data_IF_764194172966
#
_entry.id   IF_764194172966
#
_cell.length_a   1.000
_cell.length_b   1.000
_cell.length_c   1.000
_cell.angle_alpha   90.00
_cell.angle_beta   90.00
_cell.angle_gamma   90.00
#
_symmetry.space_group_name_H-M   'P 1'
#
loop_
_entity.id
_entity.type
_entity.pdbx_description
1 polymer ?
#
# COMPACT_ATOMS: atom_id res chain seq x y z
N UNK A 1 -4.34 7.95 -23.01
CA UNK A 1 -3.55 7.50 -21.52
C UNK A 1 -2.25 7.92 -21.45
N UNK A 2 -2.27 8.80 -20.68
CA UNK A 2 -0.72 9.75 -20.50
C UNK A 2 -0.46 9.87 -19.17
N UNK A 3 -1.32 9.09 -18.21
CA UNK A 3 -0.91 9.39 -17.09
C UNK A 3 0.08 7.91 -16.36
N UNK A 4 0.66 7.30 -17.35
CA UNK A 4 1.31 6.04 -16.46
C UNK A 4 2.75 5.80 -16.89
N UNK A 5 3.36 6.91 -17.44
CA UNK A 5 4.58 7.09 -18.33
C UNK A 5 5.77 7.84 -17.48
N UNK A 6 5.51 8.31 -16.30
CA UNK A 6 6.37 8.67 -15.31
C UNK A 6 6.04 8.12 -13.62
N UNK A 7 5.24 7.50 -13.25
CA UNK A 7 5.02 6.48 -11.91
C UNK A 7 6.32 5.57 -11.90
N UNK A 8 7.74 6.03 -12.14
CA UNK A 8 8.99 5.46 -11.47
C UNK A 8 9.34 5.19 -9.81
N UNK A 9 8.46 5.88 -9.39
CA UNK A 9 9.37 6.07 -7.74
C UNK A 9 8.03 6.37 -6.56
N UNK A 10 7.66 5.13 -6.36
CA UNK A 10 6.52 5.10 -5.41
C UNK A 10 6.95 4.23 -3.81
N UNK A 11 6.92 5.22 -2.75
CA UNK A 11 7.46 4.85 -1.62
C UNK A 11 6.14 4.35 -0.77
N UNK A 12 6.36 3.38 0.60
CA UNK A 12 5.38 4.08 1.65
C UNK A 12 6.49 4.01 2.74
N UNK A 13 5.61 5.32 3.00
CA UNK A 13 6.93 6.17 3.76
C UNK A 13 6.87 5.67 5.60
N UNK A 14 5.25 5.57 5.50
CA UNK A 14 4.67 4.87 7.04
C UNK A 14 3.31 4.39 7.11
N UNK A 15 3.14 3.20 8.10
CA UNK A 15 1.59 3.06 8.27
C UNK A 15 1.52 3.28 9.63
N UNK A 16 0.13 3.66 9.68
CA UNK A 16 -0.75 3.55 10.90
C UNK A 16 -1.87 2.59 11.43
N UNK A 17 -2.08 2.32 12.14
CA UNK A 17 -3.10 1.18 12.73
C UNK A 17 -3.75 1.67 14.03
N UNK A 18 -4.64 1.89 13.69
CA UNK A 18 -6.05 2.89 14.55
C UNK A 18 -7.23 2.63 14.41
N UNK A 19 -8.15 1.10 15.34
CA UNK A 19 -9.49 1.04 15.36
C UNK A 19 -10.16 0.45 14.28
N UNK A 20 -8.60 -0.55 13.91
CA UNK A 20 -9.01 -1.30 12.52
C UNK A 20 -8.89 -0.94 11.59
N UNK A 21 -8.34 0.62 11.44
CA UNK A 21 -8.36 0.75 10.12
C UNK A 21 -6.73 0.79 9.62
N UNK A 22 -6.23 0.78 8.74
CA UNK A 22 -4.80 1.04 7.96
C UNK A 22 -5.00 2.25 7.16
N UNK A 23 -4.04 2.99 8.12
CA UNK A 23 -3.84 4.68 7.42
C UNK A 23 -2.61 4.07 6.33
N UNK A 24 -1.86 4.43 5.07
CA UNK A 24 -1.16 3.84 4.42
C UNK A 24 -0.44 5.40 3.77
N UNK A 25 0.99 6.00 4.39
CA UNK A 25 1.59 7.24 3.90
C UNK A 25 2.16 6.85 2.24
N UNK A 26 1.79 7.33 1.35
CA UNK A 26 2.56 7.32 0.11
C UNK A 26 3.33 8.47 -0.34
N UNK A 27 4.37 8.56 -0.92
CA UNK A 27 5.19 8.94 -1.99
C UNK A 27 5.20 8.44 -3.02
N UNK A 28 4.72 9.41 -3.82
CA UNK A 28 4.11 9.07 -5.18
C UNK A 28 4.74 10.66 -5.65
N UNK A 29 5.97 10.08 -6.98
CA UNK A 29 6.11 11.53 -7.33
C UNK A 29 6.32 12.65 -7.17
N UNK A 30 7.30 12.63 -5.69
CA UNK A 30 7.29 13.27 -4.52
C UNK A 30 6.09 14.12 -4.04
N UNK A 31 4.98 13.42 -4.15
CA UNK A 31 3.97 14.13 -3.72
C UNK A 31 3.28 13.29 -2.40
N UNK A 32 2.68 13.45 -1.71
CA UNK A 32 2.77 12.99 -0.33
C UNK A 32 0.96 12.41 -0.50
N UNK A 33 0.59 11.01 -0.28
CA UNK A 33 -0.48 11.01 -0.61
C UNK A 33 -1.05 9.68 0.74
N UNK A 34 -2.28 10.19 1.07
CA UNK A 34 -2.87 8.98 2.21
C UNK A 34 -4.13 8.19 1.61
N UNK A 35 -3.79 6.99 2.10
CA UNK A 35 -4.54 5.73 1.63
C UNK A 35 -5.27 4.98 2.78
N UNK A 36 -6.42 4.33 2.86
CA UNK A 36 -7.17 3.79 3.23
C UNK A 36 -7.27 2.06 3.42
N UNK A 37 -7.11 1.16 4.15
CA UNK A 37 -7.80 -0.49 4.19
C UNK A 37 -7.75 -0.27 5.09
N UNK A 38 -8.73 -2.13 4.99
CA UNK A 38 -9.43 -2.45 6.60
C UNK A 38 -9.59 -4.08 6.58
N UNK A 39 -8.43 -4.63 7.29
CA UNK A 39 -7.98 -5.55 7.37
C UNK A 39 -9.10 -6.48 7.66
N UNK A 40 -9.53 -7.32 7.08
CA UNK A 40 -10.69 -8.45 7.55
C UNK A 40 -9.84 -9.59 8.31
N UNK A 41 -10.34 -9.70 10.03
CA UNK A 41 -9.74 -10.89 10.53
C UNK A 41 -10.41 -11.91 9.81
N UNK A 42 -9.70 -13.22 9.82
CA UNK A 42 -10.34 -14.51 9.49
C UNK A 42 -9.16 -15.25 9.21
N UNK A 43 -9.49 -16.78 8.83
CA UNK A 43 -8.77 -17.54 8.74
C UNK A 43 -7.44 -17.72 7.54
N UNK A 44 -8.27 -16.42 6.84
CA UNK A 44 -7.50 -16.15 5.92
C UNK A 44 -7.33 -14.30 5.88
N UNK A 45 -6.15 -13.95 5.88
CA UNK A 45 -6.18 -12.54 6.11
C UNK A 45 -6.59 -11.95 5.02
N UNK A 46 -7.55 -10.85 5.18
CA UNK A 46 -8.16 -10.46 3.82
C UNK A 46 -7.92 -8.95 4.04
N UNK A 47 -7.70 -8.13 3.29
CA UNK A 47 -7.38 -6.34 3.24
C UNK A 47 -8.45 -5.39 2.37
N UNK A 48 -9.47 -5.47 2.52
CA UNK A 48 -10.01 -4.26 1.84
C UNK A 48 -9.70 -2.51 1.45
N UNK A 49 -9.07 -2.70 0.20
CA UNK A 49 -8.56 -1.50 0.19
C UNK A 49 -9.29 -0.08 -0.26
N UNK A 50 -9.88 1.20 0.09
CA UNK A 50 -10.40 2.12 -0.55
C UNK A 50 -10.60 1.77 -2.08
N UNK A 51 -11.44 2.92 -2.76
CA UNK A 51 -11.55 2.44 -4.08
C UNK A 51 -10.24 3.14 -4.96
N UNK A 52 -9.98 4.41 -4.44
CA UNK A 52 -8.76 5.47 -4.55
C UNK A 52 -7.42 4.47 -4.76
N UNK A 53 -6.78 3.15 -3.74
CA UNK A 53 -5.93 2.80 -3.53
C UNK A 53 -6.11 1.61 -4.68
N UNK A 54 -6.66 1.07 -4.48
CA UNK A 54 -7.83 -0.34 -5.54
C UNK A 54 -6.82 0.48 -6.99
N UNK A 55 -7.61 1.20 -7.40
CA UNK A 55 -7.22 2.12 -8.51
C UNK A 55 -5.64 2.74 -8.93
N UNK A 56 -5.06 3.02 -7.97
CA UNK A 56 -3.58 2.70 -7.92
C UNK A 56 -2.94 1.46 -8.01
N UNK A 57 -3.02 0.72 -7.34
CA UNK A 57 -2.28 -0.37 -7.52
C UNK A 57 -2.83 -1.04 -8.57
N UNK A 58 -3.99 -1.69 -9.04
CA UNK A 58 -4.43 -1.73 -10.06
C UNK A 58 -3.34 -1.21 -11.61
N UNK A 59 -3.38 0.28 -11.37
CA UNK A 59 -2.51 0.77 -12.80
C UNK A 59 -0.72 0.39 -12.34
N UNK A 60 -0.49 0.02 -11.02
CA UNK A 60 0.94 -0.68 -10.83
C UNK A 60 0.88 -1.93 -11.19
N UNK A 61 0.13 -2.89 -11.22
CA UNK A 61 0.53 -4.26 -11.89
C UNK A 61 0.75 -4.56 -13.32
N UNK A 62 1.26 -3.66 -14.05
CA UNK A 62 1.73 -4.03 -15.38
C UNK A 62 3.53 -3.40 -15.04
N UNK A 63 3.73 -2.77 -14.04
CA UNK A 63 5.05 -2.50 -13.61
C UNK A 63 5.71 -3.24 -12.49
N UNK A 64 4.72 -3.46 -11.74
CA UNK A 64 5.13 -5.02 -10.64
C UNK A 64 3.83 -5.57 -9.99
N UNK A 65 3.89 -6.15 -10.51
CA UNK A 65 2.84 -7.67 -11.07
C UNK A 65 2.15 -8.31 -9.63
N UNK A 66 3.19 -8.07 -8.36
CA UNK A 66 3.11 -8.62 -7.19
C UNK A 66 2.59 -7.32 -6.31
N UNK A 67 2.50 -5.99 -7.10
CA UNK A 67 2.14 -5.25 -5.98
C UNK A 67 1.34 -4.68 -4.74
N UNK A 68 -0.07 -5.80 -5.03
CA UNK A 68 -0.91 -6.03 -3.98
C UNK A 68 -0.02 -7.00 -2.87
N UNK A 69 0.08 -7.99 -3.12
CA UNK A 69 1.04 -9.19 -2.26
C UNK A 69 2.37 -8.09 -1.41
N UNK A 70 2.80 -7.32 -2.21
CA UNK A 70 3.68 -6.62 -1.67
C UNK A 70 3.63 -5.62 -0.13
N UNK A 71 2.69 -5.10 -0.93
CA UNK A 71 2.32 -3.88 0.11
C UNK A 71 1.31 -4.96 1.11
N UNK A 72 0.77 -5.59 0.82
CA UNK A 72 -0.20 -6.43 1.60
C UNK A 72 0.58 -7.24 2.96
N UNK A 73 1.36 -7.68 2.24
CA UNK A 73 2.50 -8.36 3.42
C UNK A 73 3.22 -7.14 4.65
N UNK A 74 3.67 -6.59 3.84
CA UNK A 74 3.93 -5.34 4.60
C UNK A 74 3.34 -4.51 5.91
N UNK A 75 2.06 -4.64 5.49
CA UNK A 75 0.67 -4.13 6.50
C UNK A 75 0.50 -5.30 7.49
N UNK A 76 0.65 -5.93 7.23
CA UNK A 76 0.17 -7.44 8.16
C UNK A 76 1.03 -7.39 8.86
N UNK A 77 2.61 -7.18 8.71
CA UNK A 77 3.95 -7.29 8.77
C UNK A 77 3.62 -6.30 10.38
N UNK A 78 3.26 -5.01 9.59
CA UNK A 78 3.49 -4.10 10.86
C UNK A 78 2.02 -4.60 11.53
N UNK A 79 0.89 -4.41 11.13
CA UNK A 79 -0.31 -5.09 12.27
C UNK A 79 0.17 -5.85 13.09
N UNK A 80 0.78 -7.02 13.05
CA UNK A 80 1.32 -8.19 13.91
C UNK A 80 2.14 -7.98 14.92
N UNK A 81 2.68 -7.04 14.46
CA UNK A 81 3.87 -6.14 15.58
C UNK A 81 5.55 -6.37 15.17
N UNK A 82 5.51 -6.60 13.93
CA UNK A 82 6.92 -7.52 13.20
C UNK A 82 7.85 -6.17 12.71
N UNK A 83 8.98 -6.23 13.14
CA UNK A 83 9.71 -5.00 12.53
C UNK A 83 9.93 -4.52 10.74
N UNK A 84 9.42 -3.52 11.06
CA UNK A 84 8.64 -2.42 9.60
C UNK A 84 9.85 -1.78 9.62
N UNK A 85 10.57 -1.75 8.60
CA UNK A 85 11.86 -0.34 8.11
C UNK A 85 11.07 0.31 7.03
N UNK A 86 11.05 1.52 7.23
CA UNK A 86 10.55 2.98 6.38
C UNK A 86 11.46 3.37 6.01
N UNK A 87 11.72 4.27 4.70
CA UNK A 87 10.76 3.86 3.75
C UNK A 87 10.56 2.38 2.57
N UNK A 88 9.96 2.19 2.20
CA UNK A 88 9.83 0.96 1.03
C UNK A 88 9.59 1.04 -0.01
N UNK A 89 10.39 1.11 -0.59
CA UNK A 89 10.21 0.90 -2.48
C UNK A 89 9.12 0.25 -3.01
N UNK A 90 8.46 0.50 -3.41
CA UNK A 90 7.33 0.00 -4.33
C UNK A 90 7.12 -0.23 -5.45
N UNK A 91 7.29 0.98 -6.28
CA UNK A 91 7.78 0.65 -7.32
C UNK A 91 9.29 2.00 -7.89
#
# INVERSE_FOLDING_TARGET
MELLSSINNIYLNDIKYENGIVSLFLLINNIHKTFTAIPKDGDIPVMTSSDELSELLMSLMPYEPAIYKKLYNVVWDYIKGNDVMFPIKLL
#
